data_IF_098860959067
#
_entry.id   IF_098860959067
#
_cell.length_a   1.000
_cell.length_b   1.000
_cell.length_c   1.000
_cell.angle_alpha   90.00
_cell.angle_beta   90.00
_cell.angle_gamma   90.00
#
_symmetry.space_group_name_H-M   'P 1'
#
loop_
_entity.id
_entity.type
_entity.pdbx_description
1 polymer ?
#
# COMPACT_ATOMS: atom_id res chain seq x y z
N UNK A 1 57.53 -51.35 -56.14
CA UNK A 1 58.33 -51.34 -57.80
C UNK A 1 57.69 -50.19 -58.33
N UNK A 2 58.44 -48.73 -58.70
CA UNK A 2 58.46 -47.86 -59.70
C UNK A 2 57.30 -47.11 -59.87
N UNK A 3 57.80 -45.83 -59.76
CA UNK A 3 57.73 -44.55 -60.18
C UNK A 3 56.47 -43.74 -60.74
N UNK A 4 55.98 -42.79 -60.40
CA UNK A 4 56.65 -40.77 -60.89
C UNK A 4 56.54 -40.68 -62.33
N UNK A 5 55.28 -39.28 -62.19
CA UNK A 5 56.08 -38.46 -63.28
C UNK A 5 54.95 -37.52 -63.48
N UNK A 6 55.30 -36.13 -63.13
CA UNK A 6 54.15 -34.91 -63.54
C UNK A 6 54.01 -34.59 -64.66
N UNK A 7 52.98 -33.89 -64.33
CA UNK A 7 52.67 -32.66 -65.43
C UNK A 7 51.63 -31.73 -65.01
N UNK A 8 51.79 -30.10 -65.23
CA UNK A 8 51.64 -29.49 -65.14
C UNK A 8 50.19 -28.63 -66.14
N UNK A 9 49.21 -28.21 -65.74
CA UNK A 9 48.64 -27.81 -66.47
C UNK A 9 47.89 -26.68 -65.59
N UNK A 10 47.72 -25.07 -66.25
CA UNK A 10 47.05 -24.14 -65.49
C UNK A 10 46.18 -23.88 -66.45
N UNK A 11 45.11 -23.65 -65.89
CA UNK A 11 43.78 -22.53 -66.61
C UNK A 11 43.01 -22.30 -65.61
N UNK A 12 43.19 -20.41 -65.68
CA UNK A 12 42.05 -19.93 -65.45
C UNK A 12 40.71 -20.07 -65.83
N UNK A 13 39.40 -19.58 -64.52
CA UNK A 13 38.32 -20.20 -64.88
C UNK A 13 37.62 -19.36 -63.90
N UNK A 14 36.95 -17.85 -64.11
CA UNK A 14 35.63 -18.17 -63.28
C UNK A 14 35.40 -17.76 -61.87
N UNK A 15 35.18 -16.73 -61.06
CA UNK A 15 34.63 -16.44 -59.61
C UNK A 15 33.12 -16.34 -60.01
N UNK A 16 32.61 -17.39 -59.77
CA UNK A 16 30.61 -16.55 -59.65
C UNK A 16 30.60 -16.95 -58.20
N UNK A 17 30.43 -15.60 -57.66
CA UNK A 17 29.78 -14.89 -56.53
C UNK A 17 28.58 -15.59 -56.52
N UNK A 18 28.55 -16.23 -55.68
CA UNK A 18 27.01 -16.45 -55.17
C UNK A 18 27.17 -16.00 -54.22
N UNK A 19 26.07 -14.99 -54.37
CA UNK A 19 25.62 -14.16 -52.85
C UNK A 19 24.74 -15.25 -51.99
N UNK A 20 25.53 -15.68 -50.52
CA UNK A 20 24.50 -16.10 -49.64
C UNK A 20 24.02 -14.75 -48.53
N UNK A 21 22.59 -14.46 -49.25
CA UNK A 21 21.56 -14.01 -48.17
C UNK A 21 21.42 -14.70 -47.21
N UNK A 22 22.49 -14.07 -46.35
CA UNK A 22 22.20 -14.41 -44.49
C UNK A 22 20.85 -13.81 -43.75
N UNK A 23 19.63 -14.14 -44.27
CA UNK A 23 18.58 -14.08 -43.49
C UNK A 23 19.08 -14.04 -41.89
N UNK A 24 19.77 -12.64 -41.59
CA UNK A 24 19.99 -12.02 -40.00
C UNK A 24 18.46 -12.40 -39.48
N UNK A 25 18.31 -13.33 -38.62
CA UNK A 25 17.66 -13.30 -37.56
C UNK A 25 18.16 -12.60 -36.63
N UNK A 26 17.32 -11.05 -36.48
CA UNK A 26 17.70 -10.44 -35.38
C UNK A 26 16.53 -11.01 -34.14
N UNK A 27 17.61 -11.69 -33.71
CA UNK A 27 17.24 -11.65 -31.81
C UNK A 27 17.62 -10.29 -31.48
N UNK A 28 15.91 -9.92 -30.95
CA UNK A 28 15.79 -8.88 -30.22
C UNK A 28 16.47 -8.91 -28.74
N UNK A 29 17.35 -8.06 -28.90
CA UNK A 29 18.00 -8.12 -27.42
C UNK A 29 17.18 -8.11 -26.51
N UNK A 30 17.16 -8.69 -25.55
CA UNK A 30 16.57 -8.43 -23.68
C UNK A 30 16.08 -7.15 -23.54
N UNK A 31 15.43 -6.23 -24.15
CA UNK A 31 15.41 -5.08 -23.79
C UNK A 31 15.74 -4.49 -22.55
N UNK A 32 16.98 -3.48 -22.84
CA UNK A 32 17.89 -3.10 -21.31
C UNK A 32 16.55 -2.49 -20.47
N UNK A 33 16.48 -3.29 -19.10
CA UNK A 33 15.66 -2.89 -18.28
C UNK A 33 15.53 -1.59 -17.75
N UNK A 34 14.12 -0.98 -18.45
CA UNK A 34 13.53 0.46 -18.64
C UNK A 34 14.07 1.15 -17.35
N UNK A 35 14.54 1.85 -17.11
CA UNK A 35 15.04 2.60 -15.82
C UNK A 35 13.81 2.98 -15.19
N UNK A 36 13.77 1.89 -13.57
CA UNK A 36 12.51 1.43 -13.30
C UNK A 36 12.17 2.89 -12.57
N UNK A 37 11.48 3.63 -12.90
CA UNK A 37 10.69 4.84 -12.97
C UNK A 37 10.20 5.25 -11.61
N UNK A 38 11.24 5.82 -11.23
CA UNK A 38 10.52 6.65 -9.80
C UNK A 38 10.83 6.30 -8.76
N UNK A 39 10.49 6.69 -7.63
CA UNK A 39 10.80 6.58 -6.09
C UNK A 39 12.65 6.29 -5.82
N UNK A 40 13.45 6.11 -6.82
CA UNK A 40 15.20 6.09 -6.37
C UNK A 40 15.81 7.10 -6.90
N UNK A 41 16.36 7.82 -5.77
CA UNK A 41 17.12 8.44 -6.32
C UNK A 41 17.02 10.45 -6.04
N UNK A 42 15.54 10.63 -6.01
CA UNK A 42 15.65 11.63 -5.63
C UNK A 42 15.05 12.47 -4.65
N UNK A 43 14.98 11.20 -2.85
CA UNK A 43 14.06 11.76 -2.05
C UNK A 43 15.39 12.75 -1.23
N UNK A 44 14.87 14.11 -0.40
CA UNK A 44 15.44 13.75 0.98
C UNK A 44 14.60 14.22 2.13
N UNK A 45 15.27 13.40 3.16
CA UNK A 45 14.59 13.72 4.31
C UNK A 45 14.51 15.36 4.75
N UNK A 46 13.47 16.05 5.09
CA UNK A 46 13.70 17.28 6.40
C UNK A 46 14.06 16.61 7.69
N UNK A 47 13.97 17.85 8.19
CA UNK A 47 14.39 17.70 9.71
C UNK A 47 13.00 16.49 10.81
N UNK A 48 13.52 15.57 11.18
CA UNK A 48 12.79 14.94 11.82
C UNK A 48 11.25 16.32 12.74
N UNK A 49 10.21 15.68 12.74
CA UNK A 49 9.14 16.34 13.31
C UNK A 49 8.50 15.30 14.50
N UNK A 50 9.22 15.89 15.85
CA UNK A 50 9.40 15.06 17.27
C UNK A 50 8.14 15.59 17.94
N UNK A 51 7.28 14.65 18.41
CA UNK A 51 6.42 15.33 19.62
C UNK A 51 5.81 13.75 20.60
N UNK A 52 6.37 13.65 21.82
CA UNK A 52 6.54 12.12 22.42
C UNK A 52 7.04 11.39 21.81
N UNK A 53 6.69 10.60 21.85
CA UNK A 53 7.87 9.08 21.32
C UNK A 53 7.04 8.95 19.52
N UNK A 54 6.22 9.85 19.22
CA UNK A 54 6.30 9.72 17.51
C UNK A 54 7.08 10.97 16.91
N UNK A 55 7.93 10.40 16.10
CA UNK A 55 8.71 11.10 15.33
C UNK A 55 8.55 10.73 13.62
N UNK A 56 8.48 12.21 12.93
CA UNK A 56 7.61 11.98 11.52
C UNK A 56 9.21 12.89 10.46
N UNK A 57 9.52 11.63 9.56
CA UNK A 57 10.47 12.51 8.96
C UNK A 57 9.96 12.80 7.11
N UNK A 58 9.13 13.81 7.12
CA UNK A 58 8.69 14.30 5.88
C UNK A 58 10.05 13.61 4.70
N UNK A 59 9.19 13.47 4.26
CA UNK A 59 10.41 12.95 2.45
C UNK A 59 9.71 13.95 1.37
N UNK A 60 10.79 14.53 0.70
CA UNK A 60 10.32 15.44 -0.08
C UNK A 60 11.09 14.99 -1.59
N UNK A 61 10.46 14.98 -2.71
CA UNK A 61 11.10 15.16 -4.33
C UNK A 61 10.96 16.15 -4.91
N UNK A 62 11.82 16.66 -6.06
CA UNK A 62 11.82 17.49 -7.18
C UNK A 62 10.77 17.00 -8.26
N UNK A 63 10.94 15.43 -8.50
CA UNK A 63 10.38 14.76 -9.09
C UNK A 63 8.58 14.86 -9.09
N UNK A 64 8.06 15.36 -10.04
CA UNK A 64 6.46 15.63 -10.05
C UNK A 64 5.65 14.35 -11.25
N UNK A 65 5.20 13.70 -10.52
CA UNK A 65 4.56 12.47 -11.53
C UNK A 65 3.32 12.92 -11.42
N UNK A 66 2.45 13.33 -12.30
CA UNK A 66 1.15 13.61 -12.90
C UNK A 66 -0.18 12.22 -12.56
N UNK A 67 -0.67 12.33 -11.17
CA UNK A 67 -1.02 11.47 -10.62
C UNK A 67 -2.31 11.72 -10.34
N UNK A 68 -3.30 12.82 -10.83
CA UNK A 68 -4.36 13.61 -11.32
C UNK A 68 -5.51 12.29 -11.66
N UNK A 69 -5.00 11.93 -12.26
CA UNK A 69 -6.00 10.41 -13.30
C UNK A 69 -6.15 9.42 -11.88
N UNK A 70 -5.91 9.44 -11.20
CA UNK A 70 -6.26 8.29 -9.99
C UNK A 70 -7.37 9.09 -9.00
N UNK A 71 -8.41 8.23 -8.61
CA UNK A 71 -8.97 8.47 -8.05
C UNK A 71 -8.61 7.82 -6.22
N UNK A 72 -9.48 8.20 -5.35
CA UNK A 72 -8.89 7.92 -4.24
C UNK A 72 -10.14 6.58 -3.76
N UNK A 73 -10.23 5.88 -2.78
CA UNK A 73 -11.67 5.15 -2.16
C UNK A 73 -12.85 6.36 -1.78
N UNK A 74 -11.85 7.17 -0.93
CA UNK A 74 -12.77 8.19 -0.28
C UNK A 74 -13.36 9.02 -0.66
N UNK A 75 -12.78 9.51 -2.31
CA UNK A 75 -13.46 10.54 -3.28
C UNK A 75 -14.45 9.66 -4.25
N UNK A 76 -14.48 7.97 -4.25
CA UNK A 76 -14.97 7.49 -5.13
C UNK A 76 -16.50 7.28 -4.31
N UNK A 77 -16.11 6.43 -3.00
CA UNK A 77 -17.45 6.44 -2.12
C UNK A 77 -18.13 7.66 -1.64
N UNK A 78 -17.52 8.78 -1.72
CA UNK A 78 -18.27 10.02 -1.33
C UNK A 78 -19.42 10.56 -2.36
N UNK A 79 -18.50 10.08 -3.74
CA UNK A 79 -19.32 11.02 -4.77
C UNK A 79 -20.09 9.76 -5.09
N UNK A 80 -20.31 8.75 -4.44
CA UNK A 80 -21.12 7.37 -5.31
C UNK A 80 -20.80 6.84 -6.43
N UNK A 81 -19.38 7.16 -7.08
CA UNK A 81 -18.71 6.62 -8.11
C UNK A 81 -18.18 5.49 -8.01
N UNK A 82 -17.63 5.09 -6.36
CA UNK A 82 -17.35 3.82 -6.23
C UNK A 82 -18.80 2.98 -5.15
N UNK A 83 -18.86 1.69 -5.63
CA UNK A 83 -19.55 0.87 -4.59
C UNK A 83 -18.93 -0.23 -4.61
N UNK A 84 -19.18 -0.32 -2.88
CA UNK A 84 -18.85 -1.43 -2.33
C UNK A 84 -20.02 -2.56 -1.43
N UNK A 85 -19.93 -3.39 -1.50
CA UNK A 85 -20.69 -4.31 -1.30
C UNK A 85 -20.64 -6.13 -0.91
N UNK A 86 -21.42 -6.69 -0.09
CA UNK A 86 -21.54 -7.86 0.33
C UNK A 86 -21.53 -8.89 -0.88
N UNK A 87 -20.41 -9.39 -0.98
CA UNK A 87 -20.83 -10.62 -1.78
C UNK A 87 -21.93 -11.98 -1.94
N UNK A 88 -23.00 -11.51 -3.11
CA UNK A 88 -24.28 -12.37 -2.73
C UNK A 88 -25.69 -11.23 -2.66
N UNK A 89 -25.18 -10.49 -1.83
CA UNK A 89 -26.40 -9.50 -2.28
C UNK A 89 -27.31 -9.29 -3.41
N UNK A 90 -28.57 -9.24 -2.94
CA UNK A 90 -29.57 -9.63 -4.45
C UNK A 90 -29.93 -8.50 -5.27
N UNK A 91 -28.71 -7.05 -5.01
CA UNK A 91 -29.02 -5.80 -5.85
C UNK A 91 -28.09 -5.77 -6.59
N UNK A 92 -27.38 -6.42 -7.33
CA UNK A 92 -26.91 -6.33 -8.30
C UNK A 92 -27.06 -7.10 -9.70
N UNK A 93 -28.31 -8.02 -9.50
CA UNK A 93 -28.86 -8.52 -10.55
C UNK A 93 -30.50 -8.00 -11.17
N UNK A 94 -30.65 -6.64 -10.44
CA UNK A 94 -31.92 -6.05 -10.64
C UNK A 94 -31.56 -4.99 -11.59
N UNK A 95 -30.56 -4.60 -12.12
CA UNK A 95 -30.92 -3.29 -13.35
C UNK A 95 -30.57 -3.20 -14.33
N UNK A 96 -30.28 -4.24 -15.31
CA UNK A 96 -29.71 -4.65 -16.31
C UNK A 96 -30.28 -5.92 -17.28
N UNK A 97 -31.32 -6.28 -17.04
CA UNK A 97 -32.15 -7.28 -18.09
C UNK A 97 -31.32 -8.74 -19.13
N UNK A 98 -30.09 -8.54 -18.57
CA UNK A 98 -29.24 -9.31 -18.85
C UNK A 98 -29.22 -10.88 -18.10
N UNK A 99 -29.63 -11.88 -17.94
CA UNK A 99 -29.35 -13.15 -17.09
C UNK A 99 -27.47 -13.55 -17.95
N UNK A 100 -26.67 -13.32 -16.85
CA UNK A 100 -25.60 -13.64 -17.18
C UNK A 100 -25.39 -15.02 -16.56
N UNK A 101 -24.73 -16.24 -16.47
CA UNK A 101 -25.02 -17.64 -15.88
C UNK A 101 -24.04 -17.11 -14.21
N UNK A 102 -24.95 -17.42 -13.40
CA UNK A 102 -24.32 -17.38 -11.77
C UNK A 102 -22.83 -17.68 -12.09
N UNK A 103 -21.79 -17.06 -11.03
CA UNK A 103 -20.79 -17.27 -11.01
C UNK A 103 -20.37 -17.99 -10.06
N UNK A 104 -19.81 -19.10 -10.46
CA UNK A 104 -19.97 -20.59 -9.23
C UNK A 104 -19.70 -20.10 -8.12
N UNK A 105 -20.96 -20.33 -7.60
CA UNK A 105 -21.11 -20.64 -5.84
C UNK A 105 -20.19 -21.54 -5.25
N UNK A 106 -19.21 -20.67 -4.61
CA UNK A 106 -18.50 -21.16 -3.55
C UNK A 106 -18.95 -21.53 -2.38
N UNK A 107 -19.27 -22.71 -2.24
CA UNK A 107 -19.91 -23.46 -0.76
C UNK A 107 -19.16 -22.92 0.14
N UNK A 108 -20.21 -22.06 1.26
CA UNK A 108 -19.78 -21.47 2.49
C UNK A 108 -19.78 -19.81 2.25
N UNK A 109 -20.04 -19.08 3.37
CA UNK A 109 -20.67 -17.93 3.53
C UNK A 109 -19.10 -16.89 3.69
N UNK A 110 -18.46 -17.00 2.43
CA UNK A 110 -17.12 -16.27 1.83
C UNK A 110 -17.32 -14.81 2.93
N UNK A 111 -17.35 -14.81 4.37
CA UNK A 111 -17.21 -13.43 5.16
C UNK A 111 -15.83 -12.42 4.70
N UNK A 112 -15.09 -12.79 3.91
CA UNK A 112 -13.76 -12.10 3.87
C UNK A 112 -13.82 -11.62 2.17
N UNK A 113 -14.45 -11.82 1.67
CA UNK A 113 -15.29 -11.35 -0.05
C UNK A 113 -16.18 -10.18 -0.16
N UNK A 114 -16.04 -9.15 -0.71
CA UNK A 114 -16.71 -7.81 -0.77
C UNK A 114 -16.18 -7.81 -2.07
N UNK A 115 -17.83 -7.00 -2.99
CA UNK A 115 -17.44 -6.88 -4.62
C UNK A 115 -17.31 -5.40 -4.89
N UNK A 116 -16.24 -4.34 -5.80
CA UNK A 116 -16.15 -3.55 -6.04
C UNK A 116 -16.70 -3.08 -7.21
N UNK A 117 -17.25 -1.92 -8.03
CA UNK A 117 -17.64 -1.38 -8.53
C UNK A 117 -16.99 -0.40 -8.77
N UNK A 118 -16.23 -0.01 -9.70
CA UNK A 118 -15.65 1.39 -10.70
C UNK A 118 -16.89 2.26 -11.41
N UNK A 119 -18.00 2.90 -11.10
CA UNK A 119 -18.31 3.40 -12.31
C UNK A 119 -17.71 4.83 -12.61
N UNK A 120 -16.70 5.28 -12.04
CA UNK A 120 -16.02 6.27 -12.67
C UNK A 120 -15.52 6.45 -13.83
N UNK A 121 -15.06 7.62 -14.20
CA UNK A 121 -14.25 7.45 -15.72
C UNK A 121 -12.73 7.63 -15.48
N UNK A 122 -12.23 7.31 -13.89
CA UNK A 122 -11.06 7.40 -13.45
C UNK A 122 -10.60 5.90 -12.89
N UNK A 123 -9.01 5.76 -12.97
CA UNK A 123 -8.94 4.48 -12.41
C UNK A 123 -9.04 4.80 -10.57
N UNK A 124 -9.13 3.73 -9.72
CA UNK A 124 -9.28 3.89 -8.48
C UNK A 124 -8.07 3.38 -8.06
N UNK A 125 -6.97 3.89 -6.90
CA UNK A 125 -6.93 3.45 -6.05
C UNK A 125 -7.11 3.09 -4.61
N UNK A 126 -6.62 1.59 -4.64
CA UNK A 126 -7.14 1.11 -3.40
C UNK A 126 -5.78 1.54 -2.45
N UNK A 127 -5.12 1.70 -0.76
CA UNK A 127 -4.53 1.42 -0.32
C UNK A 127 -4.87 0.30 0.77
N UNK A 128 -3.66 -0.50 1.28
CA UNK A 128 -3.92 -1.42 2.16
C UNK A 128 -3.60 -0.82 3.63
N UNK A 129 -4.62 -1.12 4.19
CA UNK A 129 -5.04 -0.19 5.60
C UNK A 129 -6.07 0.45 5.51
N UNK A 130 -6.59 0.70 4.68
CA UNK A 130 -8.16 1.33 4.40
C UNK A 130 -8.84 0.92 4.88
N UNK A 131 -9.88 1.75 5.99
CA UNK A 131 -11.11 0.94 6.65
C UNK A 131 -12.05 1.51 6.01
N UNK A 132 -13.21 0.34 5.37
CA UNK A 132 -14.60 0.36 4.68
C UNK A 132 -15.59 0.32 5.77
N UNK A 133 -16.19 0.82 6.33
CA UNK A 133 -17.19 1.25 7.17
C UNK A 133 -18.72 1.00 6.80
N UNK A 134 -19.54 -0.03 7.04
CA UNK A 134 -20.59 -0.60 7.11
C UNK A 134 -20.94 -1.77 6.54
N UNK A 135 -21.82 -2.36 5.98
CA UNK A 135 -22.13 -3.73 5.45
C UNK A 135 -22.67 -4.60 6.45
N UNK A 136 -22.08 -5.67 6.62
CA UNK A 136 -21.94 -6.84 8.39
C UNK A 136 -21.51 -6.39 9.17
N UNK A 137 -20.25 -5.96 8.77
CA UNK A 137 -19.26 -5.41 9.60
C UNK A 137 -17.74 -4.67 8.87
N UNK A 138 -17.36 -3.70 9.73
CA UNK A 138 -16.16 -3.33 9.32
C UNK A 138 -15.23 -3.86 8.38
N UNK A 139 -14.45 -3.57 7.23
CA UNK A 139 -13.35 -4.53 6.68
C UNK A 139 -12.24 -3.74 6.17
N UNK A 140 -10.98 -3.90 6.40
CA UNK A 140 -9.67 -2.97 6.27
C UNK A 140 -9.35 -4.10 4.68
N UNK A 141 -9.43 -2.83 4.15
CA UNK A 141 -8.69 -3.09 2.71
C UNK A 141 -6.59 -3.99 2.80
N UNK A 142 -6.58 -5.02 2.33
CA UNK A 142 -5.69 -6.34 2.82
C UNK A 142 -4.41 -5.70 1.83
N UNK A 143 -4.45 -4.64 0.25
CA UNK A 143 -3.77 -4.77 -0.04
C UNK A 143 -3.75 -3.94 -1.63
N UNK A 144 -2.83 -3.26 -1.61
CA UNK A 144 -2.53 -1.89 -2.78
C UNK A 144 -3.04 -2.44 -4.05
N UNK A 145 -4.01 -1.52 -4.78
CA UNK A 145 -4.32 -2.15 -6.01
C UNK A 145 -5.19 -0.93 -6.78
N UNK A 146 -5.03 -1.19 -8.25
CA UNK A 146 -5.60 -0.16 -8.91
C UNK A 146 -6.84 -0.86 -9.49
N UNK A 147 -7.53 -0.20 -9.74
CA UNK A 147 -8.95 -0.39 -10.30
C UNK A 147 -9.66 0.00 -11.16
N UNK A 148 -9.34 -0.50 -12.74
CA UNK A 148 -9.39 0.17 -13.79
C UNK A 148 -10.65 1.03 -14.34
N UNK A 149 -10.96 1.80 -15.12
CA UNK A 149 -12.21 2.66 -15.71
C UNK A 149 -12.60 1.29 -15.99
N UNK A 150 -14.30 1.17 -16.12
CA UNK A 150 -15.02 -0.10 -16.40
C UNK A 150 -14.73 -1.53 -16.07
N UNK A 151 -14.07 -1.32 -15.17
CA UNK A 151 -13.54 -2.95 -14.61
C UNK A 151 -14.55 -3.58 -14.32
N UNK A 152 -14.70 -5.03 -14.49
CA UNK A 152 -16.18 -6.17 -14.42
C UNK A 152 -15.98 -5.44 -12.62
N UNK A 153 -17.48 -6.00 -12.27
CA UNK A 153 -17.58 -6.35 -10.68
C UNK A 153 -16.30 -6.58 -10.11
N UNK A 154 -15.51 -6.25 -9.32
CA UNK A 154 -14.14 -6.92 -8.50
C UNK A 154 -14.61 -7.48 -7.07
N UNK A 155 -13.84 -8.90 -6.67
CA UNK A 155 -13.93 -9.23 -5.34
C UNK A 155 -12.66 -8.94 -4.86
N UNK A 156 -12.56 -7.99 -3.96
CA UNK A 156 -11.49 -7.51 -2.93
C UNK A 156 -11.32 -8.78 -1.95
N UNK A 157 -9.96 -9.11 -1.68
CA UNK A 157 -9.61 -9.69 -0.40
C UNK A 157 -9.79 -8.78 0.73
N UNK A 158 -10.14 -8.73 1.84
CA UNK A 158 -10.32 -7.50 2.74
C UNK A 158 -10.79 -8.58 3.94
N UNK A 159 -10.24 -7.78 5.15
CA UNK A 159 -9.86 -8.80 6.74
C UNK A 159 -11.16 -7.71 7.27
N UNK A 160 -11.70 -8.87 8.19
CA UNK A 160 -12.86 -8.51 9.42
C UNK A 160 -11.73 -7.93 10.73
N UNK A 161 -12.45 -6.60 10.98
CA UNK A 161 -11.68 -5.89 12.12
C UNK A 161 -12.76 -6.27 13.52
N UNK A 162 -13.58 -6.61 13.13
CA UNK A 162 -14.79 -7.02 14.17
C UNK A 162 -14.90 -8.65 14.22
N UNK A 163 -15.10 -9.00 15.70
CA UNK A 163 -15.58 -10.29 15.91
C UNK A 163 -16.51 -10.52 16.45
N UNK A 164 -17.52 -10.81 15.86
CA UNK A 164 -19.06 -11.20 16.43
C UNK A 164 -20.50 -9.86 16.19
N UNK A 165 -19.83 -9.04 15.26
CA UNK A 165 -21.17 -7.91 14.69
C UNK A 165 -21.13 -8.85 13.89
N UNK A 166 -22.84 -8.20 13.38
CA UNK A 166 -23.65 -9.14 11.96
C UNK A 166 -24.67 -7.67 11.97
N UNK A 167 -24.89 -6.92 11.38
CA UNK A 167 -25.54 -5.70 11.05
C UNK A 167 -25.90 -6.29 9.98
N UNK A 168 -27.54 -5.85 9.75
CA UNK A 168 -28.37 -5.82 8.64
C UNK A 168 -28.05 -5.33 7.01
N UNK A 169 -27.00 -4.37 7.34
CA UNK A 169 -26.30 -4.05 6.25
C UNK A 169 -26.38 -4.70 4.93
N UNK A 170 -25.63 -4.00 3.79
CA UNK A 170 -24.93 -5.21 2.97
C UNK A 170 -24.13 -4.21 2.30
N UNK A 171 -24.33 -2.58 2.27
CA UNK A 171 -23.33 -1.11 1.52
C UNK A 171 -22.63 -0.80 2.18
N UNK A 172 -20.97 -0.24 1.91
CA UNK A 172 -20.07 0.19 2.61
C UNK A 172 -20.09 1.76 2.05
N UNK A 173 -20.10 2.74 3.39
CA UNK A 173 -20.90 4.11 3.31
C UNK A 173 -19.11 5.40 3.03
N UNK A 174 -18.27 4.50 3.64
CA UNK A 174 -17.23 5.49 4.48
C UNK A 174 -15.99 4.62 4.13
N UNK A 175 -14.73 5.30 3.81
CA UNK A 175 -13.59 4.67 3.91
C UNK A 175 -12.53 6.21 4.67
N UNK A 176 -12.60 6.59 5.52
CA UNK A 176 -12.64 8.40 5.84
C UNK A 176 -10.70 7.64 7.12
N UNK A 177 -10.73 6.02 7.11
CA UNK A 177 -9.99 6.21 8.08
C UNK A 177 -8.91 4.98 7.55
N UNK A 178 -7.52 4.98 7.82
CA UNK A 178 -6.62 3.72 7.57
C UNK A 178 -6.61 3.34 8.97
N UNK A 179 -5.96 2.09 9.22
CA UNK A 179 -5.93 1.31 10.52
C UNK A 179 -4.56 1.54 11.05
N UNK A 180 -4.34 1.77 12.56
CA UNK A 180 -3.20 1.93 13.18
C UNK A 180 -2.19 0.61 12.67
N UNK A 181 -1.01 1.27 12.68
CA UNK A 181 0.12 0.64 11.88
C UNK A 181 0.15 -1.16 12.36
N UNK A 182 0.07 -1.70 13.64
CA UNK A 182 -0.22 -2.46 13.91
C UNK A 182 -0.93 -3.81 13.24
N UNK A 183 -2.49 -2.70 13.12
CA UNK A 183 -3.36 -3.71 12.32
C UNK A 183 -3.00 -3.79 10.95
N UNK A 184 -2.07 -2.46 10.53
CA UNK A 184 -2.06 -2.99 8.75
C UNK A 184 -1.04 -3.89 8.19
N UNK A 185 -0.41 -3.70 9.33
CA UNK A 185 1.32 -5.38 9.16
C UNK A 185 0.08 -6.15 8.95
N UNK A 186 -0.46 -6.83 10.11
CA UNK A 186 -1.65 -7.93 9.71
C UNK A 186 -2.26 -7.84 8.50
N UNK A 187 -2.95 -6.81 7.97
CA UNK A 187 -3.57 -6.82 6.73
C UNK A 187 -2.83 -7.08 5.58
N UNK A 188 -1.52 -6.26 5.54
CA UNK A 188 -0.62 -5.54 4.16
C UNK A 188 0.30 -6.61 3.78
N UNK A 189 0.82 -6.93 5.37
CA UNK A 189 2.25 -8.15 4.91
C UNK A 189 1.78 -9.64 5.57
N UNK A 190 1.07 -9.88 6.26
CA UNK A 190 1.30 -11.34 6.43
C UNK A 190 -0.30 -12.12 6.16
N UNK A 191 -1.19 -11.24 5.95
CA UNK A 191 -2.48 -11.21 4.91
C UNK A 191 -3.10 -12.35 5.47
N UNK A 192 -3.45 -12.53 6.69
CA UNK A 192 -4.28 -13.98 7.64
C UNK A 192 -5.33 -13.23 8.58
N UNK A 193 -6.73 -13.77 8.63
CA UNK A 193 -7.56 -13.06 9.65
C UNK A 193 -7.44 -12.97 10.61
N UNK A 194 -7.08 -14.04 11.08
CA UNK A 194 -6.13 -14.80 12.73
C UNK A 194 -5.75 -13.84 13.24
N UNK A 195 -4.64 -13.13 12.36
CA UNK A 195 -3.57 -12.28 12.89
C UNK A 195 -4.02 -10.74 13.05
N UNK A 196 -4.91 -10.03 12.17
CA UNK A 196 -5.36 -9.23 12.09
C UNK A 196 -6.70 -9.50 13.47
N UNK A 197 -7.13 -10.14 13.91
CA UNK A 197 -8.24 -10.42 14.84
C UNK A 197 -6.94 -10.43 16.06
N UNK A 198 -6.20 -11.11 16.22
CA UNK A 198 -5.58 -10.90 17.43
C UNK A 198 -4.59 -9.48 17.44
N UNK A 199 -3.94 -8.95 16.33
CA UNK A 199 -4.07 -7.39 16.72
C UNK A 199 -4.70 -6.33 17.20
N UNK A 200 -6.30 -6.71 16.28
CA UNK A 200 -7.14 -5.64 17.32
C UNK A 200 -7.65 -6.09 18.57
N UNK A 201 -7.59 -7.10 19.11
CA UNK A 201 -7.58 -7.78 20.13
C UNK A 201 -6.69 -7.30 21.45
N UNK A 202 -5.04 -7.31 20.66
CA UNK A 202 -4.18 -7.22 21.48
C UNK A 202 -4.17 -5.24 21.88
N UNK A 203 -5.17 -4.48 20.71
CA UNK A 203 -4.79 -3.09 20.73
C UNK A 203 -3.13 -2.53 20.00
N UNK A 204 -2.41 -3.18 20.62
CA UNK A 204 -0.87 -2.60 19.40
C UNK A 204 0.05 -4.19 19.50
N UNK A 205 0.79 -3.93 19.06
CA UNK A 205 1.66 -5.39 19.16
C UNK A 205 3.38 -4.83 19.70
N UNK A 206 3.06 -3.41 19.86
CA UNK A 206 4.42 -2.88 20.74
C UNK A 206 4.20 -3.40 22.06
N UNK A 207 5.33 -4.54 22.48
CA UNK A 207 5.70 -5.17 23.70
C UNK A 207 6.03 -4.27 24.75
N UNK A 208 5.47 -4.00 25.45
CA UNK A 208 5.93 -2.70 27.33
C UNK A 208 7.28 -3.86 27.55
N UNK A 209 8.82 -3.54 27.82
CA UNK A 209 9.36 -4.10 28.60
C UNK A 209 8.80 -3.39 30.03
N UNK A 210 9.22 -4.37 30.93
CA UNK A 210 8.57 -3.68 32.50
C UNK A 210 10.00 -2.51 32.86
N UNK A 211 10.36 -2.38 32.12
CA UNK A 211 11.47 -0.91 32.78
C UNK A 211 10.97 0.24 31.13
N UNK A 212 10.06 0.41 30.47
CA UNK A 212 9.52 0.84 29.32
C UNK A 212 8.73 1.76 30.24
N UNK A 213 8.61 3.23 30.34
CA UNK A 213 7.52 4.42 30.63
C UNK A 213 6.15 4.08 30.03
N UNK A 214 5.32 4.16 30.68
CA UNK A 214 3.63 3.66 30.70
C UNK A 214 3.78 4.79 28.83
N UNK A 215 2.25 3.95 28.24
CA UNK A 215 1.84 4.53 27.31
C UNK A 215 0.45 5.26 27.67
N UNK A 216 0.73 6.68 26.60
CA UNK A 216 -0.28 7.91 27.11
C UNK A 216 -1.62 7.29 27.24
N UNK A 217 -1.86 6.09 26.58
CA UNK A 217 -3.01 5.17 26.35
C UNK A 217 -3.10 3.67 26.36
N UNK A 218 -3.17 3.15 27.94
CA UNK A 218 -3.13 1.77 28.09
C UNK A 218 -3.42 0.72 26.67
N UNK A 219 -2.40 0.07 26.12
CA UNK A 219 -2.62 -0.75 25.02
C UNK A 219 -4.04 -1.77 24.81
N UNK A 220 -4.74 -2.51 26.59
CA UNK A 220 -6.04 -2.49 26.41
C UNK A 220 -7.29 -1.89 26.01
N UNK A 221 -7.16 -0.40 26.64
CA UNK A 221 -7.92 0.52 25.82
C UNK A 221 -8.25 0.86 24.29
N UNK A 222 -7.33 0.11 23.74
CA UNK A 222 -8.12 0.07 22.26
C UNK A 222 -8.78 -0.74 22.24
N UNK A 223 -7.99 -2.03 22.22
CA UNK A 223 -8.96 -3.01 22.31
C UNK A 223 -10.79 -3.16 22.47
N UNK A 224 -10.42 -2.58 24.43
CA UNK A 224 -11.32 -2.25 25.34
C UNK A 224 -12.85 -1.16 24.76
N UNK A 225 -12.02 -0.15 24.13
CA UNK A 225 -12.92 0.43 22.83
C UNK A 225 -13.58 -0.02 21.94
N UNK A 226 -13.14 -1.19 21.08
CA UNK A 226 -13.52 -1.76 19.87
C UNK A 226 -14.54 -2.52 20.64
N UNK A 227 -14.85 -2.98 21.92
CA UNK A 227 -15.78 -3.95 22.63
C UNK A 227 -16.62 -3.05 23.40
N UNK A 228 -16.77 -2.33 24.07
CA UNK A 228 -17.08 -1.81 24.84
C UNK A 228 -17.90 -0.55 24.80
N UNK A 229 -17.92 0.78 23.47
CA UNK A 229 -17.91 1.75 23.58
C UNK A 229 -19.32 1.80 22.10
N UNK A 230 -19.82 0.62 22.30
CA UNK A 230 -20.96 0.03 21.04
C UNK A 230 -21.69 -0.79 21.38
N UNK A 231 -22.65 -0.39 21.11
CA UNK A 231 -24.21 -0.76 20.36
C UNK A 231 -23.64 -1.59 19.02
N UNK A 232 -22.39 -0.88 18.67
CA UNK A 232 -22.04 -1.69 17.35
C UNK A 232 -20.98 -2.28 16.94
N UNK A 233 -19.94 -2.03 18.05
CA UNK A 233 -19.04 -2.78 17.78
C UNK A 233 -17.66 -2.77 16.98
N UNK A 234 -17.49 -1.36 16.24
CA UNK A 234 -17.14 -0.85 15.37
C UNK A 234 -15.39 -0.81 15.90
N UNK A 235 -14.88 -0.88 14.50
CA UNK A 235 -13.31 -0.84 14.47
C UNK A 235 -13.20 0.81 14.47
N UNK A 236 -13.73 1.55 13.99
CA UNK A 236 -13.79 2.80 13.48
C UNK A 236 -13.82 3.67 14.96
N UNK A 237 -14.62 2.77 15.56
CA UNK A 237 -14.78 3.92 17.62
C UNK A 237 -13.89 4.31 17.91
N UNK A 238 -12.59 3.65 17.78
CA UNK A 238 -10.98 3.91 17.63
C UNK A 238 -11.07 5.81 18.14
N UNK A 239 -11.21 5.62 16.63
CA UNK A 239 -11.19 7.23 16.63
C UNK A 239 -11.67 7.96 16.98
N UNK A 240 -12.85 7.66 17.40
CA UNK A 240 -14.15 8.39 17.92
C UNK A 240 -13.85 8.80 19.39
N UNK A 241 -13.10 7.72 19.92
CA UNK A 241 -13.42 7.07 21.92
C UNK A 241 -12.57 8.64 22.38
N UNK A 242 -13.24 9.39 23.42
CA UNK A 242 -12.82 9.93 24.42
C UNK A 242 -11.67 9.73 24.72
N UNK A 243 -11.46 8.37 25.20
CA UNK A 243 -10.07 7.90 26.12
C UNK A 243 -9.13 8.01 24.54
N UNK A 244 -9.04 7.86 23.69
CA UNK A 244 -8.65 8.12 22.44
C UNK A 244 -7.86 9.19 21.89
N UNK A 245 -8.87 10.13 21.87
CA UNK A 245 -9.11 10.92 20.51
C UNK A 245 -8.98 11.92 20.82
N UNK A 246 -8.18 12.13 22.72
CA UNK A 246 -7.79 13.72 23.24
C UNK A 246 -6.32 13.49 23.13
N UNK A 247 -5.74 12.38 23.47
CA UNK A 247 -4.30 12.09 23.06
C UNK A 247 -3.94 12.58 21.63
N UNK A 248 -4.80 11.79 21.03
CA UNK A 248 -4.49 11.68 19.52
C UNK A 248 -4.74 12.93 18.65
N UNK A 249 -6.36 13.49 19.28
CA UNK A 249 -6.01 14.72 18.22
C UNK A 249 -4.96 15.94 18.81
N UNK A 250 -4.67 15.58 19.99
CA UNK A 250 -3.69 16.77 20.10
C UNK A 250 -1.84 16.19 19.81
N UNK A 251 -1.60 14.95 19.50
CA UNK A 251 -0.49 14.68 18.51
C UNK A 251 -0.90 14.85 17.45
N UNK A 252 -1.84 14.80 16.47
CA UNK A 252 -2.04 14.94 15.55
C UNK A 252 -2.05 16.53 14.99
N UNK A 253 -2.64 17.45 15.92
CA UNK A 253 -2.51 19.15 15.72
C UNK A 253 -1.13 19.65 15.94
N UNK A 254 -0.51 19.30 17.10
CA UNK A 254 0.95 19.66 16.81
C UNK A 254 2.25 18.88 16.05
N UNK A 255 2.23 17.90 15.60
CA UNK A 255 2.36 17.06 14.17
C UNK A 255 2.12 18.23 12.91
N UNK A 256 1.07 18.23 12.93
CA UNK A 256 0.19 19.06 11.62
C UNK A 256 0.70 20.05 11.61
N UNK A 257 1.07 21.21 12.76
CA UNK A 257 1.38 22.89 12.52
C UNK A 257 3.12 22.49 12.57
N UNK A 258 3.65 21.43 13.51
CA UNK A 258 4.95 21.61 12.89
C UNK A 258 5.39 20.98 11.57
N UNK A 259 5.06 20.12 10.79
CA UNK A 259 4.72 19.52 9.64
C UNK A 259 4.38 21.29 8.61
N UNK A 260 3.02 21.62 8.57
CA UNK A 260 2.84 22.51 7.55
C UNK A 260 3.86 24.11 8.42
N UNK A 261 5.03 23.85 8.79
CA UNK A 261 6.22 25.07 9.03
C UNK A 261 7.00 24.80 8.11
N UNK A 262 7.90 23.44 8.90
CA UNK A 262 8.77 22.90 8.13
C UNK A 262 8.68 22.56 7.04
N UNK A 263 7.92 22.26 5.93
CA UNK A 263 7.14 22.07 4.21
C UNK A 263 7.28 23.72 4.03
N UNK A 264 6.67 24.87 4.34
CA UNK A 264 6.26 25.99 3.88
C UNK A 264 7.19 26.64 3.09
N UNK A 265 8.15 26.51 2.96
CA UNK A 265 9.92 27.03 2.35
C UNK A 265 10.08 26.30 1.34
N UNK A 266 9.56 25.29 0.78
CA UNK A 266 10.21 24.41 0.10
C UNK A 266 9.45 24.78 -1.22
N UNK A 267 10.92 25.07 -2.16
CA UNK A 267 10.57 25.65 -3.72
C UNK A 267 10.86 24.48 -4.67
N UNK A 268 10.28 23.75 -5.41
CA UNK A 268 10.47 23.21 -6.29
C UNK A 268 10.42 22.23 -6.23
N UNK A 269 10.56 21.63 -4.88
CA UNK A 269 10.23 20.13 -4.30
C UNK A 269 8.99 20.02 -3.71
N UNK A 270 8.09 18.87 -3.51
CA UNK A 270 7.00 18.36 -2.65
C UNK A 270 7.32 17.57 -1.47
N UNK A 271 6.55 17.11 -0.85
CA UNK A 271 6.62 16.12 0.18
C UNK A 271 5.69 15.68 -0.85
N UNK A 272 6.16 14.14 -0.55
CA UNK A 272 5.84 12.73 -1.00
C UNK A 272 5.52 11.65 -0.52
N UNK A 273 5.91 11.52 1.02
CA UNK A 273 5.62 11.06 2.05
C UNK A 273 6.42 11.43 3.30
N UNK A 274 6.70 9.95 3.96
CA UNK A 274 7.23 10.08 5.40
C UNK A 274 7.44 9.24 5.46
N UNK A 275 8.92 8.71 6.99
CA UNK A 275 9.05 7.89 7.68
C UNK A 275 9.16 7.70 9.04
N UNK A 276 8.57 7.14 9.66
CA UNK A 276 7.70 7.05 11.03
C UNK A 276 8.63 5.77 12.01
N UNK A 277 8.86 7.09 12.95
CA UNK A 277 9.57 6.18 14.20
C UNK A 277 8.86 6.27 15.09
N UNK A 278 9.17 5.54 16.18
CA UNK A 278 8.44 5.12 17.28
C UNK A 278 9.29 5.24 18.83
N UNK A 279 9.58 6.23 19.38
CA UNK A 279 10.90 6.20 20.37
C UNK A 279 12.16 6.24 19.22
N UNK A 280 12.81 5.61 19.04
CA UNK A 280 14.52 4.92 18.56
C UNK A 280 14.29 4.28 17.43
N UNK A 281 13.00 3.62 17.47
CA UNK A 281 13.22 2.82 16.02
C UNK A 281 11.92 3.32 15.01
N UNK A 282 12.94 3.40 14.02
CA UNK A 282 12.35 3.60 12.66
C UNK A 282 11.39 2.46 12.85
N UNK A 283 10.29 2.54 12.26
CA UNK A 283 9.13 1.57 12.13
C UNK A 283 8.11 1.25 10.70
N UNK A 284 8.02 2.60 9.89
CA UNK A 284 7.11 2.89 9.01
C UNK A 284 7.44 3.63 7.87
N UNK A 285 7.51 3.53 6.79
CA UNK A 285 6.97 4.23 5.53
C UNK A 285 6.17 4.45 4.35
N UNK A 286 5.34 5.50 4.21
CA UNK A 286 4.42 5.88 3.15
C UNK A 286 5.14 6.71 2.18
N UNK A 287 5.38 6.42 1.07
CA UNK A 287 5.89 6.93 -0.21
C UNK A 287 4.81 7.14 -1.42
N UNK A 288 4.73 8.22 -2.13
CA UNK A 288 3.91 8.26 -2.81
C UNK A 288 4.29 8.62 -4.28
N UNK A 289 3.97 8.84 -5.30
CA UNK A 289 4.63 8.80 -6.57
C UNK A 289 4.11 11.02 -6.77
N UNK A 290 3.73 11.21 -6.05
CA UNK A 290 3.13 12.66 -5.92
C UNK A 290 3.07 13.45 -4.53
N UNK A 291 3.35 14.62 -4.50
CA UNK A 291 2.57 15.42 -3.47
C UNK A 291 0.76 15.44 -3.25
N UNK A 292 0.23 15.63 -4.22
CA UNK A 292 -1.09 15.64 -4.62
C UNK A 292 -1.51 14.38 -4.22
N UNK A 293 -0.94 13.35 -4.45
CA UNK A 293 -1.43 11.60 -3.94
C UNK A 293 -1.21 11.75 -2.26
N UNK A 294 -0.13 12.09 -1.77
CA UNK A 294 0.32 11.92 -0.49
C UNK A 294 -0.87 12.88 0.15
N UNK A 295 -0.70 14.40 -0.45
CA UNK A 295 -2.03 14.84 0.34
C UNK A 295 -3.30 14.41 0.69
N UNK A 296 -3.83 13.85 -0.09
CA UNK A 296 -4.97 13.27 -0.03
C UNK A 296 -5.14 12.13 0.85
N UNK A 297 -3.80 11.34 1.37
CA UNK A 297 -3.43 10.21 2.16
C UNK A 297 -3.27 11.00 3.89
N UNK A 298 -2.69 12.03 3.54
CA UNK A 298 -1.54 12.62 4.90
C UNK A 298 -2.82 12.80 5.93
N UNK A 299 -3.63 12.56 6.32
CA UNK A 299 -4.17 13.42 7.51
C UNK A 299 -4.67 11.96 7.99
N UNK A 300 -5.31 11.17 7.11
CA UNK A 300 -5.79 9.90 7.51
C UNK A 300 -4.28 8.76 8.04
N UNK A 301 -3.35 9.13 7.24
CA UNK A 301 -2.00 8.35 7.69
C UNK A 301 -1.15 8.96 9.21
N UNK A 302 -1.37 10.17 8.72
CA UNK A 302 -1.50 10.99 10.52
C UNK A 302 -1.70 10.65 11.65
N UNK A 303 -2.87 10.20 11.71
CA UNK A 303 -3.98 9.89 12.63
C UNK A 303 -4.02 8.50 12.92
N UNK A 304 -3.65 7.60 12.02
CA UNK A 304 -3.40 5.63 11.82
C UNK A 304 -1.78 6.07 13.20
N UNK A 305 -0.77 6.40 12.51
CA UNK A 305 0.33 6.93 13.23
C UNK A 305 0.11 6.92 14.40
N UNK A 306 -0.74 8.30 14.92
CA UNK A 306 -0.64 8.65 16.25
C UNK A 306 -1.96 7.12 17.04
N UNK A 307 -2.41 6.98 16.71
CA UNK A 307 -3.44 6.09 17.53
C UNK A 307 -2.46 4.94 17.94
N UNK A 308 -1.34 4.61 17.04
CA UNK A 308 -0.10 3.71 17.47
C UNK A 308 0.46 4.34 18.42
N UNK A 309 0.67 5.44 18.12
CA UNK A 309 1.87 6.29 18.98
C UNK A 309 1.53 6.10 20.54
N UNK A 310 0.40 6.79 20.38
CA UNK A 310 0.00 6.78 21.60
C UNK A 310 -0.67 5.99 22.39
N UNK A 311 -0.43 4.41 21.94
CA UNK A 311 -0.46 2.76 22.74
C UNK A 311 0.85 2.21 22.72
N UNK A 312 1.85 2.78 21.96
CA UNK A 312 3.45 2.49 22.71
C UNK A 312 3.85 2.99 23.59
N UNK A 313 4.84 2.34 24.57
CA UNK A 313 5.47 3.24 25.43
C UNK A 313 6.06 4.81 24.95
N UNK A 314 6.46 5.23 25.74
CA UNK A 314 6.72 6.45 25.62
C UNK A 314 8.68 6.19 25.87
N UNK A 315 9.35 5.89 24.60
CA UNK A 315 10.73 6.10 24.83
C UNK A 315 11.33 7.41 24.75
N UNK A 316 12.41 7.88 25.36
CA UNK A 316 13.01 9.21 25.56
C UNK A 316 14.43 9.10 24.42
N UNK A 317 14.83 7.95 24.30
CA UNK A 317 15.22 7.83 22.62
C UNK A 317 14.58 8.17 21.21
N UNK A 318 15.38 9.14 20.26
CA UNK A 318 14.80 9.21 19.17
C UNK A 318 15.42 8.49 17.76
N UNK A 319 14.91 8.36 16.80
CA UNK A 319 15.76 8.32 15.89
C UNK A 319 16.36 9.23 14.75
N UNK A 320 17.19 8.97 14.27
CA UNK A 320 18.32 9.88 13.54
C UNK A 320 17.54 9.81 12.24
N UNK A 321 17.86 11.33 11.61
CA UNK A 321 18.24 11.25 10.13
C UNK A 321 18.77 9.78 8.91
N UNK A 322 19.72 9.66 9.77
CA UNK A 322 20.75 8.34 9.44
C UNK A 322 19.71 7.07 9.31
N UNK A 323 18.95 6.82 10.49
CA UNK A 323 18.21 5.54 10.47
C UNK A 323 16.92 5.56 9.48
N UNK A 324 16.61 6.67 9.41
CA UNK A 324 15.47 7.11 8.25
C UNK A 324 15.72 6.81 7.16
N UNK A 325 17.02 7.30 6.87
CA UNK A 325 17.80 6.69 5.50
C UNK A 325 17.89 5.76 5.48
N UNK A 326 18.64 4.83 5.93
CA UNK A 326 19.04 3.77 5.75
C UNK A 326 17.81 2.84 5.50
N UNK A 327 16.56 3.05 6.67
CA UNK A 327 15.51 2.14 6.48
C UNK A 327 15.00 2.47 4.77
N UNK A 328 14.82 3.68 4.40
CA UNK A 328 14.31 3.98 2.91
C UNK A 328 14.97 3.51 1.64
N UNK A 329 16.49 2.79 2.41
CA UNK A 329 16.78 1.71 1.21
C UNK A 329 15.87 0.51 0.41
N UNK A 330 16.31 0.50 -0.59
CA UNK A 330 15.98 -0.46 -1.10
C UNK A 330 15.93 -2.26 -0.69
N UNK A 331 14.82 -2.82 -0.31
CA UNK A 331 15.65 -4.29 0.08
C UNK A 331 15.66 -4.93 -0.99
N UNK A 332 16.92 -6.03 -0.99
CA UNK A 332 17.41 -7.41 -1.55
C UNK A 332 16.84 -8.39 -1.67
N UNK A 333 15.58 -8.48 -0.51
CA UNK A 333 15.52 -10.01 0.03
C UNK A 333 14.69 -11.03 -1.38
N UNK A 334 13.36 -11.84 -0.29
CA UNK A 334 13.06 -12.53 -1.26
C UNK A 334 12.02 -11.42 -1.83
N UNK A 335 11.57 -11.77 -3.05
CA UNK A 335 10.44 -11.16 -4.34
C UNK A 335 9.18 -12.10 -4.19
N UNK A 336 8.23 -11.30 -4.25
CA UNK A 336 6.99 -11.78 -4.79
C UNK A 336 6.16 -10.51 -5.42
N UNK A 337 5.77 -11.19 -6.71
CA UNK A 337 4.89 -10.08 -7.42
C UNK A 337 3.63 -10.76 -8.24
N UNK A 338 2.72 -9.69 -8.15
CA UNK A 338 1.47 -10.00 -8.66
C UNK A 338 1.32 -8.42 -9.70
N UNK A 339 0.53 -9.25 -10.86
CA UNK A 339 -0.05 -8.04 -11.80
C UNK A 339 -1.15 -8.19 -12.51
N UNK A 340 -2.05 -7.26 -12.65
CA UNK A 340 -3.02 -6.88 -13.98
C UNK A 340 -2.31 -6.33 -15.18
N UNK A 341 -2.54 -7.41 -15.96
CA UNK A 341 -1.71 -6.82 -17.46
C UNK A 341 -2.14 -5.92 -17.56
N UNK A 342 -1.44 -4.95 -17.80
CA UNK A 342 -1.57 -3.27 -18.34
C UNK A 342 -2.23 -2.23 -17.43
N UNK A 343 -2.34 -2.71 -16.87
CA UNK A 343 -2.87 -2.21 -15.43
C UNK A 343 -1.90 -1.34 -14.52
N UNK A 344 -1.46 -2.40 -13.58
CA UNK A 344 -0.07 -2.76 -12.28
C UNK A 344 0.33 -4.14 -12.20
N UNK A 345 1.62 -3.25 -11.12
CA UNK A 345 2.41 -4.72 -11.32
C UNK A 345 2.81 -4.14 -9.46
N UNK A 346 1.92 -5.05 -8.68
CA UNK A 346 2.75 -5.29 -7.50
C UNK A 346 3.35 -6.35 -7.01
N UNK A 347 4.16 -5.46 -6.20
CA UNK A 347 5.77 -6.56 -5.20
C UNK A 347 5.71 -6.68 -3.96
N UNK A 348 6.22 -7.25 -3.38
CA UNK A 348 6.55 -7.84 -2.08
C UNK A 348 7.95 -7.99 -2.06
N UNK A 349 8.62 -7.38 -1.50
CA UNK A 349 10.25 -7.68 -0.63
C UNK A 349 10.26 -8.26 0.51
N UNK A 350 10.68 -8.76 0.97
CA UNK A 350 11.01 -9.43 2.22
C UNK A 350 11.92 -9.65 2.73
N UNK A 351 13.18 -8.41 3.60
CA UNK A 351 14.37 -9.44 3.84
C UNK A 351 14.63 -8.79 5.60
N UNK A 352 15.29 -9.58 6.31
CA UNK A 352 15.16 -9.72 7.38
C UNK A 352 14.20 -10.06 7.93
N UNK A 353 13.40 -8.62 9.34
CA UNK A 353 12.08 -7.98 9.73
C UNK A 353 12.15 -6.70 8.37
N UNK A 354 12.06 -6.35 7.54
CA UNK A 354 11.83 -5.63 7.05
C UNK A 354 11.16 -6.43 5.85
N UNK A 355 9.80 -5.64 5.53
CA UNK A 355 8.84 -6.00 4.59
C UNK A 355 8.42 -4.38 3.30
N UNK A 356 8.78 -4.49 2.35
CA UNK A 356 8.67 -3.60 1.55
C UNK A 356 7.46 -3.62 -0.05
N UNK A 357 6.44 -3.33 0.29
CA UNK A 357 5.45 -3.39 -0.87
C UNK A 357 5.31 -2.18 -1.90
N UNK A 358 5.23 -2.55 -3.17
CA UNK A 358 5.13 -1.29 -3.98
C UNK A 358 3.97 -1.62 -5.25
N UNK A 359 3.63 -1.02 -5.21
CA UNK A 359 2.22 -0.65 -6.45
C UNK A 359 2.75 -0.07 -7.75
N UNK A 360 2.68 -0.26 -8.79
CA UNK A 360 3.68 0.48 -10.02
C UNK A 360 2.15 0.25 -10.99
N UNK A 361 2.24 1.50 -11.45
CA UNK A 361 0.90 1.78 -12.64
C UNK A 361 1.61 1.53 -13.55
N UNK A 362 1.15 0.98 -14.64
CA UNK A 362 1.50 0.28 -16.21
C UNK A 362 1.23 1.68 -16.65
N UNK A 363 0.16 2.21 -17.30
CA UNK A 363 -0.66 2.90 -18.29
C UNK A 363 -1.11 4.37 -17.18
N UNK A 364 -0.89 5.13 -17.77
CA UNK A 364 -0.46 5.29 -19.39
C UNK A 364 1.29 5.95 -19.29
N UNK A 365 1.52 5.29 -18.22
CA UNK A 365 2.85 5.83 -18.08
C UNK A 365 3.32 4.91 -16.81
N UNK A 366 4.50 4.11 -16.84
CA UNK A 366 4.95 3.14 -15.46
C UNK A 366 5.76 4.28 -14.50
N UNK A 367 5.09 3.72 -13.30
CA UNK A 367 4.96 5.35 -12.39
C UNK A 367 4.60 4.71 -10.78
N UNK A 368 5.86 4.25 -10.07
CA UNK A 368 5.81 3.79 -8.65
C UNK A 368 4.22 4.71 -8.44
N UNK A 369 3.49 4.34 -7.56
CA UNK A 369 2.34 5.30 -7.31
C UNK A 369 2.38 5.00 -5.60
N UNK A 370 2.67 4.08 -5.09
CA UNK A 370 2.94 3.53 -3.64
C UNK A 370 3.61 2.55 -3.39
N UNK A 371 4.74 3.59 -2.20
CA UNK A 371 5.99 2.34 -1.37
C UNK A 371 5.73 2.43 -0.31
N UNK A 372 5.57 0.96 0.60
CA UNK A 372 4.72 1.34 1.60
C UNK A 372 6.34 0.22 2.17
N UNK A 373 7.23 0.32 3.28
CA UNK A 373 7.98 0.05 4.12
C UNK A 373 8.00 -0.29 5.50
N UNK A 374 7.82 -1.80 6.09
CA UNK A 374 7.01 -1.86 7.37
C UNK A 374 8.55 -2.57 8.18
N UNK A 375 8.77 -2.37 9.24
CA UNK A 375 9.61 -3.42 10.02
C UNK A 375 8.68 -4.21 11.16
N UNK A 376 8.94 -5.00 10.60
CA UNK A 376 7.14 -6.60 11.33
C UNK A 376 8.01 -7.00 12.95
N UNK A 377 6.68 -6.85 13.24
CA UNK A 377 6.91 -7.04 14.79
C UNK A 377 7.15 -8.38 15.06
N UNK A 378 6.71 -9.56 14.18
CA UNK A 378 7.08 -11.24 14.50
C UNK A 378 8.07 -11.22 13.35
#
# INVERSE_FOLDING_TARGET
MVRSAHILGSSLFGIATLGFATLGLMFASPGEPVPRGGLQGDWRLLEPISYENLTVFPVVSSLAYDTGAFMTLEEGLSRGEVIIQEQGGDSIVRDRGVLRPAAQTYDGPSVNQLVLINRSKRPLLLLAGELVSGGKQDRVIGKDRIVPVGAEPLPLNVFCVEHGRWSAGSQFTAALTIVHPSVREQAAVNQKQSDVWASVTAGTVAQSSAAAPAPQVPQQVLAETVETEATTQSYSKIYGSRRVSVSVDAMVDEVQRRFRKETAGLKGERVVGVVIAYGGEVAWSDIFASGELFDQYWNKLLRSYAVEAVARPTLREKASVGDAQEFLQRLKGREQTESEPGVYLWREINEGKLSQIELEALQPKQIMLHRLVVRRTS
#
